data_IF_943219207251
#
_entry.id   IF_943219207251
#
_cell.length_a   1.000
_cell.length_b   1.000
_cell.length_c   1.000
_cell.angle_alpha   90.00
_cell.angle_beta   90.00
_cell.angle_gamma   90.00
#
_symmetry.space_group_name_H-M   'P 1'
#
loop_
_entity.id
_entity.type
_entity.pdbx_description
1 polymer ?
#
# COMPACT_ATOMS: atom_id res chain seq x y z
N UNK A 1 6.58 -18.12 8.72
CA UNK A 1 8.35 -17.76 9.57
C UNK A 1 7.51 -18.40 11.09
N UNK A 2 6.82 -17.07 11.40
CA UNK A 2 6.51 -16.74 13.02
C UNK A 2 5.82 -18.24 13.44
N UNK A 3 4.76 -18.84 12.65
CA UNK A 3 3.80 -19.83 13.48
C UNK A 3 4.93 -20.95 13.42
N UNK A 4 5.60 -21.44 12.62
CA UNK A 4 6.57 -22.39 13.24
C UNK A 4 7.83 -21.88 13.90
N UNK A 5 8.15 -21.11 14.26
CA UNK A 5 9.19 -20.47 15.62
C UNK A 5 8.71 -20.74 16.38
N UNK A 6 7.40 -20.29 16.39
CA UNK A 6 6.09 -20.40 17.54
C UNK A 6 5.81 -22.46 17.83
N UNK A 7 5.67 -23.07 16.70
CA UNK A 7 5.47 -24.60 16.96
C UNK A 7 6.69 -25.04 17.39
N UNK A 8 8.16 -24.37 17.15
CA UNK A 8 9.45 -25.42 17.90
C UNK A 8 9.46 -24.62 19.20
N UNK A 9 9.46 -23.22 19.45
CA UNK A 9 9.30 -22.87 21.12
C UNK A 9 8.68 -23.94 21.80
N UNK A 10 7.65 -24.38 21.20
CA UNK A 10 6.39 -25.06 22.12
C UNK A 10 7.07 -26.46 22.47
N UNK A 11 7.54 -26.94 21.05
CA UNK A 11 8.22 -28.29 21.45
C UNK A 11 9.65 -28.38 22.39
N UNK A 12 10.33 -27.45 22.08
CA UNK A 12 11.81 -27.07 23.20
C UNK A 12 10.49 -27.19 24.40
N UNK A 13 9.78 -25.96 25.05
CA UNK A 13 9.39 -25.93 26.51
C UNK A 13 9.33 -27.03 26.67
N UNK A 14 8.01 -27.85 26.26
CA UNK A 14 7.52 -29.10 26.43
C UNK A 14 8.65 -29.98 26.99
N UNK A 15 9.50 -30.62 26.13
CA UNK A 15 10.48 -31.15 26.18
C UNK A 15 11.83 -31.24 27.50
N UNK A 16 11.60 -29.92 27.60
CA UNK A 16 12.36 -28.58 28.49
C UNK A 16 11.73 -29.72 29.77
N UNK A 17 10.28 -29.56 29.88
CA UNK A 17 9.47 -29.95 31.06
C UNK A 17 9.76 -31.17 31.53
N UNK A 18 9.91 -32.16 30.59
CA UNK A 18 9.95 -33.30 30.84
C UNK A 18 11.54 -34.01 30.98
N UNK A 19 12.77 -33.27 30.57
CA UNK A 19 14.03 -33.68 30.91
C UNK A 19 13.79 -33.00 32.29
N UNK A 20 13.52 -31.36 32.86
CA UNK A 20 13.85 -30.99 34.27
C UNK A 20 13.42 -31.69 34.97
N UNK A 21 11.77 -32.58 34.70
CA UNK A 21 11.16 -33.43 35.56
C UNK A 21 12.31 -34.79 36.35
N UNK A 22 13.01 -34.98 35.46
CA UNK A 22 14.45 -36.22 35.48
C UNK A 22 15.43 -35.86 35.79
N UNK A 23 15.90 -34.67 35.04
CA UNK A 23 17.58 -34.32 35.44
C UNK A 23 17.96 -32.66 36.37
N UNK A 24 16.38 -32.56 37.21
CA UNK A 24 16.69 -31.36 37.71
C UNK A 24 17.26 -30.06 36.55
N UNK A 25 17.56 -30.02 35.39
CA UNK A 25 17.66 -29.22 34.77
C UNK A 25 16.83 -28.26 34.08
N UNK A 26 16.53 -27.06 34.11
CA UNK A 26 15.48 -25.86 33.42
C UNK A 26 15.89 -25.33 32.37
N UNK A 27 17.44 -25.28 31.97
CA UNK A 27 17.62 -25.16 30.38
C UNK A 27 17.26 -25.20 29.61
N UNK A 28 16.57 -26.16 28.93
CA UNK A 28 15.73 -26.51 27.81
C UNK A 28 14.03 -25.50 27.90
N UNK A 29 13.85 -25.35 29.12
CA UNK A 29 12.48 -24.95 29.70
C UNK A 29 12.90 -23.36 29.01
N UNK A 30 13.32 -22.83 29.85
CA UNK A 30 14.10 -21.51 29.64
C UNK A 30 14.57 -21.00 28.16
N UNK A 31 14.65 -21.90 27.29
CA UNK A 31 14.79 -22.08 26.15
C UNK A 31 13.66 -21.29 25.27
N UNK A 32 12.74 -22.46 25.12
CA UNK A 32 11.83 -22.62 25.02
C UNK A 32 10.88 -21.22 25.20
N UNK A 33 10.69 -20.93 26.13
CA UNK A 33 10.27 -20.17 26.77
C UNK A 33 10.36 -18.23 26.29
N UNK A 34 11.84 -18.45 25.96
CA UNK A 34 12.16 -17.12 24.86
C UNK A 34 11.97 -16.91 23.66
N UNK A 35 12.09 -18.40 23.39
CA UNK A 35 11.47 -18.76 21.90
C UNK A 35 9.91 -18.90 21.48
N UNK A 36 9.09 -18.72 22.35
CA UNK A 36 7.88 -18.92 21.89
C UNK A 36 7.46 -17.15 22.29
N UNK A 37 7.55 -16.28 23.22
CA UNK A 37 7.95 -14.99 23.29
C UNK A 37 8.24 -14.31 21.80
N UNK A 38 9.02 -14.73 21.85
CA UNK A 38 9.88 -14.21 20.41
C UNK A 38 8.50 -14.44 19.12
N UNK A 39 8.45 -15.51 19.05
CA UNK A 39 7.54 -15.88 18.24
C UNK A 39 6.06 -15.36 18.43
N UNK A 40 5.54 -15.12 19.63
CA UNK A 40 4.47 -13.74 19.69
C UNK A 40 4.74 -12.72 19.31
N UNK A 41 5.67 -12.21 19.49
CA UNK A 41 6.40 -10.85 19.38
C UNK A 41 5.73 -10.78 17.53
N UNK A 42 6.60 -11.45 16.68
CA UNK A 42 6.78 -11.45 15.54
C UNK A 42 5.12 -11.49 14.97
N UNK A 43 4.72 -12.44 15.59
CA UNK A 43 3.21 -12.91 14.98
C UNK A 43 2.61 -11.23 15.35
N UNK A 44 2.50 -11.03 16.06
CA UNK A 44 1.27 -9.54 16.81
C UNK A 44 1.81 -8.53 15.55
N UNK A 45 3.77 -8.37 15.53
CA UNK A 45 3.76 -7.01 14.62
C UNK A 45 3.70 -7.32 12.81
N UNK A 46 3.80 -8.45 12.21
CA UNK A 46 2.98 -8.73 11.11
C UNK A 46 1.82 -8.46 10.93
N UNK A 47 0.49 -9.33 11.89
CA UNK A 47 -0.67 -9.28 12.23
C UNK A 47 -1.08 -7.65 11.94
N UNK A 48 -0.49 -6.85 12.49
CA UNK A 48 -1.22 -5.28 12.24
C UNK A 48 -0.98 -4.99 10.97
N UNK A 49 0.46 -5.29 10.00
CA UNK A 49 0.49 -4.56 8.97
C UNK A 49 -0.28 -5.40 7.63
N UNK A 50 -0.90 -6.97 8.00
CA UNK A 50 -1.56 -7.52 7.54
C UNK A 50 -2.79 -7.25 7.43
N UNK A 51 -3.22 -6.92 8.76
CA UNK A 51 -4.90 -6.22 9.13
C UNK A 51 -5.21 -4.85 8.65
N UNK A 52 -3.85 -3.86 8.41
CA UNK A 52 -4.05 -2.39 7.70
C UNK A 52 -4.14 -2.82 6.18
N UNK A 53 -3.38 -3.65 5.49
CA UNK A 53 -3.56 -3.79 4.39
C UNK A 53 -4.79 -4.30 3.27
N UNK A 54 -5.69 -4.96 4.28
CA UNK A 54 -7.21 -5.06 3.90
C UNK A 54 -7.68 -4.15 3.21
N UNK A 55 -7.61 -2.75 3.75
CA UNK A 55 -7.88 -1.61 3.48
C UNK A 55 -7.41 -0.61 2.05
N UNK A 56 -5.86 -1.15 1.63
CA UNK A 56 -5.41 -0.51 0.59
C UNK A 56 -6.26 -0.50 -0.85
N UNK A 57 -6.76 -1.78 -1.18
CA UNK A 57 -7.39 -1.88 -2.54
C UNK A 57 -8.27 -0.79 -2.76
N UNK A 58 -9.61 -0.93 -1.80
CA UNK A 58 -10.05 0.44 -1.14
C UNK A 58 -10.06 1.47 -1.28
N UNK A 59 -8.82 1.70 -0.79
CA UNK A 59 -8.25 2.91 -0.66
C UNK A 59 -7.66 3.48 -1.76
N UNK A 60 -7.18 2.62 -2.83
CA UNK A 60 -6.52 3.21 -4.23
C UNK A 60 -7.69 2.93 -5.16
N UNK A 61 -8.86 2.29 -5.36
CA UNK A 61 -10.22 2.36 -5.74
C UNK A 61 -10.66 3.92 -5.66
N UNK A 62 -10.59 4.26 -4.22
CA UNK A 62 -11.50 5.86 -4.03
C UNK A 62 -10.79 6.63 -4.75
N UNK A 63 -9.01 6.69 -4.72
CA UNK A 63 -8.31 7.87 -5.53
C UNK A 63 -8.36 7.45 -6.76
N UNK A 64 -8.41 6.42 -7.61
CA UNK A 64 -8.77 6.53 -9.05
C UNK A 64 -9.92 7.02 -9.52
N UNK A 65 -11.24 6.55 -8.82
CA UNK A 65 -12.18 7.29 -9.29
C UNK A 65 -12.47 9.06 -8.63
N UNK A 66 -11.91 9.38 -8.15
CA UNK A 66 -11.27 10.75 -7.66
C UNK A 66 -10.54 11.49 -8.86
N UNK A 67 -9.91 10.70 -9.21
CA UNK A 67 -8.48 10.90 -10.59
C UNK A 67 -9.88 10.76 -11.79
N UNK A 68 -10.00 10.12 -12.10
CA UNK A 68 -11.28 10.01 -12.93
C UNK A 68 -12.39 10.83 -13.00
N UNK A 69 -12.73 11.66 -11.77
CA UNK A 69 -13.39 12.53 -11.89
C UNK A 69 -13.25 13.72 -12.50
N UNK A 70 -11.94 14.43 -11.76
CA UNK A 70 -10.69 15.29 -12.44
C UNK A 70 -10.50 15.09 -13.43
N UNK A 71 -10.34 14.22 -14.41
CA UNK A 71 -9.92 14.27 -15.86
C UNK A 71 -10.91 14.34 -16.24
N UNK A 72 -12.20 14.31 -16.06
CA UNK A 72 -13.60 14.51 -17.06
C UNK A 72 -14.19 15.77 -16.51
N UNK A 73 -13.71 16.34 -15.28
CA UNK A 73 -13.66 18.05 -15.05
C UNK A 73 -12.79 18.96 -16.19
N UNK A 74 -11.48 18.11 -15.87
CA UNK A 74 -10.17 18.97 -16.54
C UNK A 74 -10.69 19.01 -18.79
N UNK A 75 -11.00 17.52 -19.05
CA UNK A 75 -11.84 17.15 -19.97
C UNK A 75 -12.65 18.26 -20.69
N UNK A 76 -13.95 18.73 -19.86
CA UNK A 76 -15.04 19.57 -20.11
C UNK A 76 -13.97 21.03 -20.84
N UNK A 77 -13.15 21.63 -19.17
CA UNK A 77 -12.38 22.70 -19.48
C UNK A 77 -11.52 23.01 -21.08
N UNK A 78 -11.19 21.98 -21.03
CA UNK A 78 -9.97 21.88 -22.13
C UNK A 78 -10.78 22.17 -23.85
N UNK A 79 -12.16 21.33 -23.61
CA UNK A 79 -13.07 21.34 -24.81
C UNK A 79 -13.95 22.70 -24.71
N UNK A 80 -14.32 23.00 -23.99
CA UNK A 80 -14.57 24.64 -24.22
C UNK A 80 -13.46 25.34 -24.77
N UNK A 81 -12.51 25.60 -24.20
CA UNK A 81 -11.12 26.26 -24.63
C UNK A 81 -10.98 25.79 -25.67
N UNK A 82 -10.69 24.52 -26.38
CA UNK A 82 -10.66 24.34 -27.78
C UNK A 82 -11.54 25.01 -28.45
N UNK A 83 -12.92 25.21 -28.47
CA UNK A 83 -13.90 25.22 -29.01
C UNK A 83 -14.05 27.14 -29.46
N UNK A 84 -13.20 27.68 -28.08
CA UNK A 84 -13.09 29.37 -28.32
C UNK A 84 -11.78 29.42 -29.11
N UNK A 85 -10.94 28.70 -29.42
CA UNK A 85 -9.67 28.82 -29.87
C UNK A 85 -9.40 28.28 -31.55
N UNK A 86 -8.24 28.39 -32.25
CA UNK A 86 -7.71 28.60 -33.87
C UNK A 86 -8.03 27.34 -34.30
N UNK A 87 -8.12 26.94 -35.04
CA UNK A 87 -7.96 25.41 -35.76
C UNK A 87 -6.96 24.61 -35.90
N UNK A 88 -6.03 25.23 -35.40
CA UNK A 88 -4.49 24.82 -34.75
C UNK A 88 -4.86 23.93 -33.72
N UNK A 89 -5.85 24.17 -32.88
CA UNK A 89 -5.94 23.58 -31.31
C UNK A 89 -6.81 22.64 -31.79
N UNK A 90 -7.55 22.38 -33.01
CA UNK A 90 -8.67 21.62 -32.98
C UNK A 90 -7.43 20.37 -33.59
N UNK A 91 -6.39 19.81 -34.16
CA UNK A 91 -5.59 19.85 -34.28
C UNK A 91 -5.28 18.66 -33.51
N UNK A 92 -4.76 19.02 -32.04
CA UNK A 92 -4.24 18.33 -30.97
C UNK A 92 -5.25 17.40 -30.46
N UNK A 93 -6.70 17.53 -30.80
CA UNK A 93 -7.86 16.58 -30.52
C UNK A 93 -7.62 14.90 -30.37
N UNK A 94 -6.45 14.49 -30.39
CA UNK A 94 -6.12 13.03 -30.48
C UNK A 94 -5.50 13.01 -29.12
N UNK A 95 -4.85 14.13 -28.49
CA UNK A 95 -4.16 14.55 -27.10
C UNK A 95 -5.03 13.73 -25.86
N UNK A 96 -4.71 13.05 -24.71
CA UNK A 96 -5.50 13.00 -23.76
C UNK A 96 -5.58 14.44 -23.50
N UNK A 97 -6.65 15.29 -22.20
CA UNK A 97 -7.23 16.39 -21.66
C UNK A 97 -5.53 16.68 -20.74
N UNK A 98 -5.18 15.90 -20.38
CA UNK A 98 -3.97 16.33 -19.09
C UNK A 98 -2.72 16.42 -19.98
N UNK A 99 -2.55 15.81 -21.29
CA UNK A 99 -1.05 16.05 -21.93
C UNK A 99 -1.80 17.56 -22.69
N UNK A 100 -2.58 17.94 -23.08
CA UNK A 100 -3.11 19.21 -23.51
C UNK A 100 -3.23 20.27 -22.69
N UNK A 101 -3.26 20.53 -21.41
CA UNK A 101 -2.88 21.45 -20.31
C UNK A 101 -1.51 21.30 -19.99
N UNK A 102 -1.13 20.42 -20.50
CA UNK A 102 0.60 19.97 -20.17
C UNK A 102 1.21 21.34 -21.19
N UNK A 103 1.09 21.21 -22.63
CA UNK A 103 1.12 21.90 -23.77
C UNK A 103 0.57 23.59 -23.46
N UNK A 104 -0.29 23.65 -23.36
CA UNK A 104 -0.97 25.22 -23.47
C UNK A 104 -1.26 25.70 -21.89
N UNK A 105 0.10 26.55 -21.81
CA UNK A 105 0.26 27.44 -20.87
C UNK A 105 -0.89 28.42 -20.14
N UNK A 106 -1.69 28.38 -20.94
CA UNK A 106 -3.03 29.14 -20.53
C UNK A 106 -4.15 28.34 -19.66
N UNK A 107 -4.19 27.05 -20.09
CA UNK A 107 -4.92 25.79 -19.50
C UNK A 107 -4.38 25.45 -18.12
N UNK A 108 -2.98 25.42 -18.31
CA UNK A 108 -2.34 25.14 -17.04
C UNK A 108 -2.21 26.58 -16.06
N UNK A 109 -2.58 27.86 -16.28
CA UNK A 109 -2.50 29.11 -15.15
C UNK A 109 -4.11 29.08 -14.72
N UNK A 110 -4.73 28.43 -15.28
CA UNK A 110 -6.37 28.45 -14.54
C UNK A 110 -6.39 28.02 -13.56
N UNK A 111 -7.03 28.67 -12.33
CA UNK A 111 -6.52 28.17 -10.81
C UNK A 111 -7.64 27.54 -10.11
N UNK A 112 -8.37 27.11 -11.31
CA UNK A 112 -9.24 25.67 -10.84
C UNK A 112 -8.48 24.27 -11.70
N UNK A 113 -7.96 24.40 -12.97
CA UNK A 113 -7.60 23.53 -13.08
C UNK A 113 -6.28 23.27 -11.93
N UNK A 114 -5.53 24.10 -12.04
CA UNK A 114 -4.31 23.73 -11.44
C UNK A 114 -4.36 23.14 -10.21
N UNK A 115 -5.31 23.42 -9.34
CA UNK A 115 -5.73 23.43 -8.43
C UNK A 115 -6.02 21.58 -8.22
N UNK A 116 -6.91 20.93 -9.35
CA UNK A 116 -7.35 19.91 -9.94
C UNK A 116 -6.35 19.35 -10.19
N UNK A 117 -5.26 19.61 -10.90
CA UNK A 117 -4.25 18.97 -11.29
C UNK A 117 -3.27 18.49 -10.16
N UNK A 118 -3.45 19.41 -8.77
CA UNK A 118 -2.27 19.49 -7.73
C UNK A 118 -2.92 17.97 -6.76
N UNK A 119 -4.59 18.45 -6.57
CA UNK A 119 -5.38 16.99 -6.21
C UNK A 119 -4.58 15.52 -6.89
N UNK A 120 -4.91 15.72 -8.48
CA UNK A 120 -4.55 14.59 -8.83
C UNK A 120 -3.34 13.86 -8.84
N UNK A 121 -2.20 14.46 -8.55
CA UNK A 121 -0.79 14.66 -8.42
C UNK A 121 -0.42 13.72 -6.93
N UNK A 122 -1.24 14.93 -6.08
CA UNK A 122 -1.12 14.23 -5.00
C UNK A 122 -1.77 13.01 -4.56
N UNK A 123 -3.18 12.18 -5.40
CA UNK A 123 -3.74 10.68 -5.23
C UNK A 123 -2.77 10.34 -6.10
N UNK A 124 -2.23 10.14 -7.09
CA UNK A 124 -1.59 9.83 -7.79
C UNK A 124 0.21 9.26 -6.17
N UNK A 125 0.35 10.06 -5.95
CA UNK A 125 1.54 10.13 -4.78
C UNK A 125 0.88 8.92 -3.83
N UNK A 126 -0.04 9.52 -3.36
CA UNK A 126 -0.81 8.56 -2.63
C UNK A 126 -1.10 7.09 -2.90
N UNK A 127 -1.37 6.63 -4.22
CA UNK A 127 -1.64 5.07 -4.93
C UNK A 127 -0.11 4.73 -4.70
N UNK A 128 0.86 5.38 -4.92
CA UNK A 128 2.21 4.68 -4.84
C UNK A 128 2.29 4.45 -3.95
N UNK A 129 2.30 5.46 -2.54
CA UNK A 129 2.96 4.69 -1.42
C UNK A 129 1.90 3.85 -0.87
N UNK A 130 0.64 3.65 -1.09
CA UNK A 130 -0.17 2.51 -0.91
C UNK A 130 0.24 1.14 -2.10
N UNK A 131 1.00 0.96 -3.04
CA UNK A 131 0.43 -0.26 -3.48
C UNK A 131 2.28 -0.36 -2.88
N UNK A 132 3.30 0.31 -2.42
CA UNK A 132 4.74 0.14 -1.71
C UNK A 132 4.34 -0.57 -0.38
N UNK A 133 3.43 -0.15 0.01
CA UNK A 133 2.68 -1.23 1.08
C UNK A 133 1.69 -2.02 1.20
N UNK A 134 1.45 -2.29 -0.13
CA UNK A 134 0.75 -3.54 -0.45
C UNK A 134 2.50 -4.79 -0.71
N UNK A 135 3.26 -4.00 -1.34
CA UNK A 135 4.76 -5.12 -1.12
C UNK A 135 4.71 -5.41 -0.20
N UNK A 136 4.86 -4.64 1.07
CA UNK A 136 5.15 -4.87 2.67
C UNK A 136 4.35 -5.58 3.31
N UNK A 137 3.28 -5.78 3.07
CA UNK A 137 1.83 -6.61 3.25
C UNK A 137 2.22 -8.04 2.55
N UNK A 138 2.66 -8.00 1.52
CA UNK A 138 2.75 -9.01 1.27
C UNK A 138 4.28 -9.75 1.88
N UNK A 139 5.28 -9.24 2.09
CA UNK A 139 6.31 -9.25 3.39
C UNK A 139 6.31 -9.93 4.49
N UNK A 140 5.11 -9.28 5.20
CA UNK A 140 4.22 -9.60 6.16
C UNK A 140 3.51 -10.22 6.47
N UNK A 141 2.83 -11.11 5.41
CA UNK A 141 2.45 -12.94 5.13
C UNK A 141 3.08 -13.56 5.24
N UNK A 142 4.45 -13.57 4.43
CA UNK A 142 5.70 -14.79 4.00
C UNK A 142 6.47 -14.52 5.34
N UNK A 143 6.67 -13.44 6.16
CA UNK A 143 6.89 -13.69 7.46
C UNK A 143 5.92 -14.49 8.46
N UNK A 144 4.55 -14.11 8.27
CA UNK A 144 3.76 -15.15 9.19
C UNK A 144 3.40 -16.41 8.81
N UNK A 145 3.44 -16.45 7.81
CA UNK A 145 2.56 -18.24 6.86
C UNK A 145 4.04 -18.82 6.37
N UNK A 146 5.02 -18.49 5.89
CA UNK A 146 5.72 -19.30 5.24
C UNK A 146 5.90 -19.11 3.93
N UNK A 147 5.92 -17.60 3.28
CA UNK A 147 5.55 -17.08 1.60
C UNK A 147 4.88 -17.74 0.62
N UNK A 148 4.02 -16.61 0.10
CA UNK A 148 2.87 -16.64 -0.76
C UNK A 148 1.93 -17.54 -0.35
#
# INVERSE_FOLDING_TARGET
>A
MSIVILLIGIILMSLGIYVADRESTEGMFAVGTVVVMLGLLMIASNSVDVVKGRTYDKKIEMYQEENKKIENQIDLIVRKYMTHEDETLKKAKYESSMTLVSLYPELKSDSLVKEQIKIYNKNNSKIKELKESQIDVTTAKWWLYFGG
#
